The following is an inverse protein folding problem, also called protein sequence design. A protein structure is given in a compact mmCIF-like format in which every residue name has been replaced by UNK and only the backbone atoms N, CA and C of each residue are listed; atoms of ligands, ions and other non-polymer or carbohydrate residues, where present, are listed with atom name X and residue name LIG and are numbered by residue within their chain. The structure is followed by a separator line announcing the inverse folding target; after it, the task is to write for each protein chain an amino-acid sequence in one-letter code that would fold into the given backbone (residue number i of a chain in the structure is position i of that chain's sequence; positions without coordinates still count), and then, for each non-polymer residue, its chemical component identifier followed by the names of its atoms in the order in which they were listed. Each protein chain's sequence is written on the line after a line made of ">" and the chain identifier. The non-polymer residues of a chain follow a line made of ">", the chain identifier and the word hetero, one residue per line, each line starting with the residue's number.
data_IF_977195366363
#
_entry.id   IF_977195366363
#
_cell.length_a   1.000
_cell.length_b   1.000
_cell.length_c   1.000
_cell.angle_alpha   90.00
_cell.angle_beta   90.00
_cell.angle_gamma   90.00
#
_symmetry.space_group_name_H-M   'P 1'
#
loop_
_entity.id
_entity.type
_entity.pdbx_description
1 polymer ?
#
# COMPACT_ATOMS: atom_id res chain seq x y z
N UNK A 1 17.11 31.16 0.01
CA UNK A 1 17.71 30.05 -0.17
C UNK A 1 16.78 29.32 1.38
N UNK A 2 16.16 28.62 1.11
CA UNK A 2 15.16 27.65 1.96
C UNK A 2 15.35 26.44 1.74
N UNK A 3 15.71 25.80 2.70
CA UNK A 3 16.00 23.95 2.34
C UNK A 3 15.14 23.62 2.68
N UNK A 4 15.12 22.66 1.17
CA UNK A 4 13.35 21.77 1.52
C UNK A 4 13.56 20.82 2.51
N UNK A 5 13.36 20.34 3.45
CA UNK A 5 13.25 19.53 4.34
C UNK A 5 12.74 18.43 3.79
N UNK A 6 13.43 17.67 3.33
CA UNK A 6 12.93 16.17 2.59
C UNK A 6 11.80 15.35 4.05
N UNK A 7 10.64 16.01 3.78
CA UNK A 7 10.04 15.12 4.92
C UNK A 7 10.00 13.53 4.52
N UNK A 8 11.04 12.84 5.53
CA UNK A 8 10.32 11.36 5.37
C UNK A 8 8.60 10.96 6.30
N UNK A 9 8.45 11.12 5.15
CA UNK A 9 6.87 9.88 5.26
C UNK A 9 6.55 8.87 5.84
N UNK A 10 6.73 9.06 7.35
CA UNK A 10 6.36 8.05 7.92
C UNK A 10 5.04 7.23 7.68
N UNK A 11 4.58 6.62 7.62
CA UNK A 11 3.80 5.45 7.17
C UNK A 11 3.06 4.16 7.91
N UNK A 12 1.70 4.36 8.48
CA UNK A 12 1.63 3.29 9.57
C UNK A 12 0.43 2.58 9.07
N UNK A 13 0.57 1.19 8.76
CA UNK A 13 -0.76 0.12 7.98
C UNK A 13 -0.61 -0.97 9.07
N UNK A 14 -1.50 -1.41 9.15
CA UNK A 14 -1.89 -2.74 10.53
C UNK A 14 -0.71 -2.88 11.28
N UNK A 15 -0.18 -2.32 12.36
CA UNK A 15 0.85 -2.54 12.87
C UNK A 15 2.97 -2.80 12.57
N UNK A 16 2.22 -2.50 10.97
CA UNK A 16 3.88 -1.76 10.48
C UNK A 16 3.95 -0.32 9.71
N UNK A 17 5.71 -0.04 10.30
CA UNK A 17 5.67 1.46 9.80
C UNK A 17 6.33 1.17 8.15
N UNK A 18 6.27 1.73 7.69
CA UNK A 18 6.90 2.50 6.22
C UNK A 18 7.27 3.35 6.03
N UNK A 19 8.96 3.27 5.93
CA UNK A 19 9.51 4.90 5.72
C UNK A 19 10.30 4.89 4.35
N UNK A 20 9.68 4.69 3.23
CA UNK A 20 10.82 4.55 2.46
C UNK A 20 9.34 4.15 1.04
N UNK A 21 9.51 4.84 -0.40
CA UNK A 21 9.03 4.06 -1.44
C UNK A 21 8.93 2.52 -1.69
N UNK A 22 9.85 2.45 -1.57
CA UNK A 22 10.74 1.20 -2.07
C UNK A 22 10.10 -0.08 -1.06
N UNK A 23 10.07 0.51 0.63
CA UNK A 23 9.49 -0.47 1.34
C UNK A 23 7.47 -0.55 1.28
N UNK A 24 7.21 0.63 0.70
CA UNK A 24 5.78 0.70 -0.04
C UNK A 24 5.92 -0.80 -0.60
N UNK A 25 5.89 -0.33 -1.82
CA UNK A 25 6.53 -1.13 -3.26
C UNK A 25 6.66 -2.87 -3.04
N UNK A 26 8.00 -3.12 -2.65
CA UNK A 26 8.27 -4.25 -1.61
C UNK A 26 6.44 -4.88 -1.55
N UNK A 27 6.77 -3.87 0.17
CA UNK A 27 5.34 -4.96 0.39
C UNK A 27 3.69 -5.13 0.04
N UNK A 28 3.59 -4.18 -1.47
CA UNK A 28 2.59 -4.76 -2.57
C UNK A 28 3.21 -6.13 -3.08
N UNK A 29 4.14 -6.22 -3.37
CA UNK A 29 4.55 -6.83 -4.25
C UNK A 29 5.15 -8.25 -3.31
N UNK A 30 4.98 -8.44 -1.69
CA UNK A 30 4.84 -9.80 -1.38
C UNK A 30 2.98 -9.50 -1.02
N UNK A 31 2.58 -8.98 -1.11
CA UNK A 31 0.80 -9.11 -0.70
C UNK A 31 0.01 -10.22 -2.00
N UNK A 32 0.47 -9.58 -3.08
CA UNK A 32 0.29 -10.38 -4.27
C UNK A 32 1.21 -11.82 -4.44
N UNK A 33 2.38 -11.68 -4.33
CA UNK A 33 2.84 -13.01 -3.90
C UNK A 33 1.97 -14.45 -2.68
N UNK A 34 1.88 -13.58 -1.64
CA UNK A 34 0.68 -14.37 -0.36
C UNK A 34 -0.31 -14.71 -1.20
N UNK A 35 -0.86 -14.03 -1.90
CA UNK A 35 -2.61 -14.37 -2.59
C UNK A 35 -2.56 -15.18 -3.83
N UNK A 36 -1.70 -15.17 -4.25
CA UNK A 36 -1.17 -15.78 -5.29
C UNK A 36 -1.74 -15.72 -6.46
N UNK A 37 -2.16 -14.59 -6.73
CA UNK A 37 -3.32 -13.84 -7.47
C UNK A 37 -2.43 -12.18 -8.32
N UNK A 38 -3.00 -12.32 -9.50
CA UNK A 38 -2.94 -10.67 -9.83
C UNK A 38 -3.26 -10.09 -9.11
N UNK A 39 -2.81 -8.79 -9.47
CA UNK A 39 -3.50 -7.39 -8.99
C UNK A 39 -5.01 -7.08 -9.39
N UNK A 40 -5.27 -7.35 -10.26
CA UNK A 40 -6.59 -7.20 -11.42
C UNK A 40 -7.57 -8.94 -10.72
N UNK A 41 -6.83 -9.61 -10.57
CA UNK A 41 -7.82 -10.80 -9.84
C UNK A 41 -8.25 -10.42 -8.68
N UNK A 42 -7.33 -9.67 -7.99
CA UNK A 42 -7.44 -9.62 -6.43
C UNK A 42 -8.54 -8.51 -6.43
N UNK A 43 -8.40 -7.46 -7.26
CA UNK A 43 -9.53 -6.43 -6.75
C UNK A 43 -10.80 -6.96 -7.82
N UNK A 44 -11.30 -7.43 -8.86
CA UNK A 44 -12.30 -8.35 -9.38
C UNK A 44 -12.63 -9.29 -8.18
N UNK A 45 -12.43 -10.23 -7.34
CA UNK A 45 -12.39 -10.53 -6.03
C UNK A 45 -13.22 -9.94 -5.31
N UNK A 46 -12.83 -8.56 -4.70
CA UNK A 46 -12.81 -7.64 -3.68
C UNK A 46 -14.02 -7.11 -4.15
N UNK A 47 -13.78 -6.67 -5.32
CA UNK A 47 -15.42 -6.16 -5.76
C UNK A 47 -16.69 -6.82 -5.62
N UNK A 48 -16.64 -8.21 -5.80
CA UNK A 48 -17.48 -9.19 -5.69
C UNK A 48 -17.35 -9.51 -4.56
N UNK A 49 -17.12 -9.23 -3.27
CA UNK A 49 -17.09 -9.69 -2.13
C UNK A 49 -16.39 -11.38 -2.30
N UNK A 50 -15.36 -11.92 -2.72
CA UNK A 50 -15.32 -13.35 -2.67
C UNK A 50 -13.85 -13.71 -2.25
N UNK A 51 -13.00 -12.37 -1.34
CA UNK A 51 -11.99 -12.69 -0.60
C UNK A 51 -12.52 -13.34 0.80
N UNK A 52 -11.71 -14.23 0.74
CA UNK A 52 -11.90 -14.63 2.16
C UNK A 52 -10.76 -13.50 3.25
N UNK A 53 -11.14 -14.11 4.47
CA UNK A 53 -10.68 -13.30 6.11
C UNK A 53 -9.12 -12.57 5.38
N UNK A 54 -8.30 -13.70 4.76
CA UNK A 54 -7.16 -13.48 5.41
C UNK A 54 -6.69 -12.54 4.15
N UNK A 55 -7.62 -12.90 2.85
CA UNK A 55 -7.63 -12.03 1.73
C UNK A 55 -7.84 -10.81 1.78
N UNK A 56 -9.07 -10.18 2.30
CA UNK A 56 -10.10 -8.60 3.07
C UNK A 56 -8.53 -8.28 3.28
N UNK A 57 -8.02 -8.80 4.69
CA UNK A 57 -7.08 -7.72 5.91
C UNK A 57 -6.02 -7.46 4.65
N UNK A 58 -5.29 -8.26 3.32
CA UNK A 58 -4.35 -7.90 2.95
C UNK A 58 -4.59 -7.06 1.56
N UNK A 59 -6.09 -6.94 1.36
CA UNK A 59 -6.47 -5.90 0.73
C UNK A 59 -6.74 -4.65 0.81
N UNK A 60 -6.88 -4.62 2.03
CA UNK A 60 -6.93 -3.21 3.50
C UNK A 60 -5.50 -2.87 3.13
N UNK A 61 -4.55 -3.83 3.81
CA UNK A 61 -3.17 -3.15 3.61
C UNK A 61 -3.05 -2.61 2.40
N UNK A 62 -3.27 -3.26 1.03
CA UNK A 62 -3.13 -2.95 -0.24
C UNK A 62 -3.43 -1.50 -0.33
N UNK A 63 -4.90 -1.26 -0.24
CA UNK A 63 -5.44 -0.23 -0.48
C UNK A 63 -4.99 0.96 0.17
N UNK A 64 -4.18 0.40 1.46
CA UNK A 64 -3.63 1.45 2.23
C UNK A 64 -2.27 2.02 1.46
N UNK A 65 -1.48 1.03 1.35
CA UNK A 65 -0.33 1.01 1.04
C UNK A 65 -0.15 1.65 -1.08
N UNK A 66 -1.90 2.02 -1.63
CA UNK A 66 -1.91 2.76 -2.47
C UNK A 66 -1.83 4.55 -2.52
N UNK A 67 -2.46 4.31 -1.26
CA UNK A 67 -2.56 5.61 -0.66
C UNK A 67 -1.10 6.33 -0.26
N UNK A 68 -0.56 5.73 0.40
CA UNK A 68 1.11 6.39 0.80
C UNK A 68 1.99 5.94 -0.26
N UNK A 69 1.76 5.15 -1.37
CA UNK A 69 2.29 5.51 -2.45
C UNK A 69 2.38 6.95 -3.59
N UNK A 70 1.16 7.08 -3.29
CA UNK A 70 0.25 8.49 -4.25
C UNK A 70 1.07 9.64 -2.93
N UNK A 71 1.06 9.74 -1.31
CA UNK A 71 1.93 10.09 -1.24
C UNK A 71 3.50 10.56 -0.78
N UNK A 72 3.68 9.32 -1.26
CA UNK A 72 5.71 9.25 -1.46
C UNK A 72 5.65 10.03 -3.02
N UNK A 73 5.01 9.87 -3.55
CA UNK A 73 5.57 10.48 -4.96
C UNK A 73 4.87 11.74 -5.92
N UNK A 74 3.86 12.36 -4.90
CA UNK A 74 3.72 13.18 -5.41
C UNK A 74 2.79 14.25 -4.20
N UNK A 75 3.06 13.90 -3.26
CA UNK A 75 2.89 14.69 -1.54
C UNK A 75 1.41 14.74 -1.13
N UNK A 76 1.04 15.50 -0.33
CA UNK A 76 -0.38 15.96 -0.05
C UNK A 76 -1.38 16.54 -0.66
N UNK A 77 -2.16 16.41 -1.62
CA UNK A 77 -2.81 17.10 -2.19
C UNK A 77 -3.33 17.73 -1.33
N UNK A 78 -3.26 19.43 -1.29
CA UNK A 78 -3.67 20.38 -0.88
C UNK A 78 -5.20 20.56 -0.27
#
# INVERSE_FOLDING_TARGET
>A
MTEKDGGNHMTVIIGRTYTSLEEILERKEEILREVRMTREEFDLRADNYLLGEKEAKLYFELDGLDYFEKLARYGREP
#
